data_IF_765935212555
#
_entry.id   IF_765935212555
#
_cell.length_a   1.000
_cell.length_b   1.000
_cell.length_c   1.000
_cell.angle_alpha   90.00
_cell.angle_beta   90.00
_cell.angle_gamma   90.00
#
_symmetry.space_group_name_H-M   'P 1'
#
loop_
_entity.id
_entity.type
_entity.pdbx_description
1 polymer ?
#
# COMPACT_ATOMS: atom_id res chain seq x y z
N UNK A 1 -27.18 -3.81 42.91
CA UNK A 1 -27.56 -4.88 42.10
C UNK A 1 -27.08 -5.16 40.80
N UNK A 2 -25.78 -6.00 40.54
CA UNK A 2 -25.63 -5.28 39.01
C UNK A 2 -26.03 -6.33 38.01
N UNK A 3 -26.64 -6.13 36.76
CA UNK A 3 -27.77 -6.64 35.99
C UNK A 3 -26.80 -8.00 35.70
N UNK A 4 -27.46 -9.31 35.28
CA UNK A 4 -26.93 -10.50 35.12
C UNK A 4 -26.86 -10.14 33.34
N UNK A 5 -25.85 -10.05 33.15
CA UNK A 5 -25.81 -10.00 31.39
C UNK A 5 -25.99 -11.47 30.89
N UNK A 6 -26.93 -11.92 30.37
CA UNK A 6 -27.78 -12.81 29.60
C UNK A 6 -26.64 -13.47 28.34
N UNK A 7 -25.98 -14.57 28.83
CA UNK A 7 -25.28 -15.04 28.34
C UNK A 7 -26.01 -15.42 26.71
N UNK A 8 -25.30 -15.28 25.75
CA UNK A 8 -25.66 -15.44 24.58
C UNK A 8 -25.55 -17.12 24.19
N UNK A 9 -26.47 -17.14 23.50
CA UNK A 9 -26.48 -18.94 22.81
C UNK A 9 -25.58 -18.65 21.95
N UNK A 10 -25.12 -20.00 21.47
CA UNK A 10 -24.04 -20.16 20.21
C UNK A 10 -25.05 -20.29 18.79
N UNK A 11 -24.33 -18.95 18.14
CA UNK A 11 -25.26 -18.91 16.96
C UNK A 11 -24.68 -20.07 15.79
N UNK A 12 -24.03 -21.34 16.07
CA UNK A 12 -23.96 -22.43 15.46
C UNK A 12 -24.72 -23.40 15.63
N UNK A 13 -25.23 -23.89 17.27
CA UNK A 13 -25.72 -25.16 17.66
C UNK A 13 -27.00 -24.37 18.21
N UNK A 14 -26.91 -23.33 18.89
CA UNK A 14 -28.01 -22.57 19.08
C UNK A 14 -28.72 -23.81 20.33
N UNK A 15 -28.12 -24.70 21.07
CA UNK A 15 -28.11 -25.60 21.68
C UNK A 15 -27.33 -24.94 23.13
N UNK A 16 -26.11 -24.33 23.53
CA UNK A 16 -24.92 -24.22 24.14
C UNK A 16 -24.44 -23.13 24.65
N UNK A 17 -24.39 -22.40 25.76
CA UNK A 17 -24.05 -20.90 25.98
C UNK A 17 -22.60 -20.82 25.20
N UNK A 18 -22.48 -19.64 24.42
CA UNK A 18 -21.64 -18.92 23.29
C UNK A 18 -19.70 -18.79 24.60
N UNK A 19 -19.22 -19.66 24.22
CA UNK A 19 -18.02 -19.28 25.04
C UNK A 19 -16.45 -18.44 24.43
N UNK A 20 -16.94 -18.21 22.78
CA UNK A 20 -15.75 -17.68 22.41
C UNK A 20 -16.73 -16.83 20.95
N UNK A 21 -15.69 -16.15 20.35
CA UNK A 21 -16.15 -15.21 19.61
C UNK A 21 -15.50 -15.57 17.96
N UNK A 22 -15.54 -15.25 17.10
CA UNK A 22 -15.15 -15.12 15.52
C UNK A 22 -14.32 -13.75 15.57
N UNK A 23 -13.12 -13.84 15.57
CA UNK A 23 -12.52 -12.31 15.00
C UNK A 23 -12.89 -11.85 13.62
N UNK A 24 -13.18 -12.77 13.12
CA UNK A 24 -13.59 -12.47 11.60
C UNK A 24 -14.91 -11.91 11.04
N UNK A 25 -15.94 -12.37 11.82
CA UNK A 25 -17.15 -11.92 11.96
C UNK A 25 -18.00 -11.77 12.83
N UNK A 26 -16.92 -11.81 14.24
CA UNK A 26 -17.94 -11.34 15.53
C UNK A 26 -18.86 -12.63 16.12
N UNK A 27 -18.63 -13.60 15.05
CA UNK A 27 -20.26 -14.82 15.40
C UNK A 27 -19.69 -15.54 16.75
N UNK A 28 -20.75 -15.69 17.73
CA UNK A 28 -20.59 -16.23 18.88
C UNK A 28 -20.98 -17.96 18.56
N UNK A 29 -19.79 -18.38 19.73
CA UNK A 29 -19.99 -19.87 19.39
C UNK A 29 -19.24 -20.68 20.23
N UNK A 30 -20.13 -22.32 21.13
CA UNK A 30 -19.46 -22.59 22.32
C UNK A 30 -18.09 -23.43 22.03
N UNK A 31 -17.92 -24.27 20.77
CA UNK A 31 -16.57 -24.89 20.72
C UNK A 31 -15.94 -25.38 20.02
N UNK A 32 -14.71 -25.95 19.28
CA UNK A 32 -14.08 -25.59 17.80
C UNK A 32 -14.64 -26.62 17.18
N UNK A 33 -15.88 -27.46 17.04
CA UNK A 33 -16.39 -28.37 15.92
C UNK A 33 -17.62 -26.77 15.44
N UNK A 34 -17.96 -26.07 16.18
CA UNK A 34 -18.80 -24.74 16.18
C UNK A 34 -18.36 -23.92 15.45
N UNK A 35 -17.00 -23.83 15.94
CA UNK A 35 -15.89 -23.03 14.86
C UNK A 35 -15.81 -23.00 13.24
N UNK A 36 -15.53 -24.85 13.13
CA UNK A 36 -15.40 -25.06 12.13
C UNK A 36 -16.28 -25.20 11.08
N UNK A 37 -17.95 -25.73 11.15
CA UNK A 37 -18.69 -25.80 11.12
C UNK A 37 -19.42 -24.25 10.27
N UNK A 38 -19.16 -23.47 11.29
CA UNK A 38 -18.93 -21.99 11.19
C UNK A 38 -18.02 -21.25 10.03
N UNK A 39 -16.77 -21.66 9.99
CA UNK A 39 -15.86 -21.28 9.02
C UNK A 39 -16.00 -21.79 7.20
N UNK A 40 -16.81 -23.35 7.42
CA UNK A 40 -16.99 -23.92 6.14
C UNK A 40 -18.30 -23.17 5.29
N UNK A 41 -19.34 -22.36 5.96
CA UNK A 41 -20.64 -22.11 5.82
C UNK A 41 -21.34 -20.88 5.88
N UNK A 42 -20.45 -19.95 7.05
CA UNK A 42 -21.74 -18.77 7.82
C UNK A 42 -20.29 -17.20 7.82
N UNK A 43 -18.81 -17.80 7.64
CA UNK A 43 -17.85 -16.76 7.97
C UNK A 43 -17.14 -16.68 6.65
N UNK A 44 -17.86 -14.90 6.60
CA UNK A 44 -17.33 -13.79 5.67
C UNK A 44 -16.03 -13.97 5.19
N UNK A 45 -14.80 -14.68 6.15
CA UNK A 45 -13.50 -15.20 5.56
C UNK A 45 -13.38 -15.70 4.49
N UNK A 46 -14.43 -16.43 3.67
CA UNK A 46 -13.84 -17.56 2.73
C UNK A 46 -14.04 -17.08 1.40
N UNK A 47 -15.10 -15.89 1.27
CA UNK A 47 -15.03 -15.19 -0.05
C UNK A 47 -13.94 -14.48 -0.61
N UNK A 48 -12.65 -14.67 -0.84
CA UNK A 48 -12.16 -14.37 -1.27
C UNK A 48 -11.46 -15.08 -3.07
N UNK A 49 -12.64 -15.94 -3.34
CA UNK A 49 -12.50 -16.30 -5.07
C UNK A 49 -14.12 -16.29 -5.13
N UNK A 50 -14.58 -15.83 -5.36
CA UNK A 50 -15.83 -15.83 -6.64
C UNK A 50 -16.90 -14.69 -6.85
N UNK A 51 -16.42 -13.67 -7.57
CA UNK A 51 -17.29 -12.47 -8.03
C UNK A 51 -16.93 -11.89 -9.35
N UNK A 52 -17.01 -12.13 -10.65
CA UNK A 52 -16.57 -11.97 -12.20
C UNK A 52 -17.49 -10.98 -12.47
N UNK A 53 -17.26 -10.28 -13.45
CA UNK A 53 -17.73 -9.21 -14.39
C UNK A 53 -19.02 -8.44 -13.95
N UNK A 54 -18.97 -7.22 -13.88
CA UNK A 54 -19.81 -6.53 -14.68
C UNK A 54 -19.07 -5.11 -15.81
N UNK A 55 -19.01 -5.55 -17.21
CA UNK A 55 -18.60 -4.58 -17.66
C UNK A 55 -20.10 -3.56 -18.42
N UNK A 56 -19.99 -2.13 -17.90
CA UNK A 56 -20.79 -1.45 -18.32
C UNK A 56 -19.94 -0.11 -18.22
N UNK A 57 -19.69 0.60 -19.65
CA UNK A 57 -19.04 1.71 -20.05
C UNK A 57 -19.97 3.19 -19.80
N UNK A 58 -19.63 3.68 -19.08
CA UNK A 58 -20.19 5.02 -18.52
C UNK A 58 -19.36 5.69 -18.30
N UNK A 59 -18.61 7.24 -19.48
CA UNK A 59 -17.71 8.07 -19.16
C UNK A 59 -18.50 8.69 -18.55
N UNK A 60 -18.13 8.64 -16.91
CA UNK A 60 -18.83 10.15 -15.84
C UNK A 60 -17.63 10.92 -15.86
N UNK A 61 -17.84 12.54 -15.96
CA UNK A 61 -17.08 13.26 -15.57
C UNK A 61 -17.26 13.62 -13.67
N UNK A 62 -15.75 13.42 -13.62
CA UNK A 62 -15.22 13.45 -12.47
C UNK A 62 -15.59 13.29 -11.11
N UNK A 63 -15.17 12.37 -10.21
CA UNK A 63 -15.31 11.40 -9.06
C UNK A 63 -14.79 12.67 -7.99
N UNK A 64 -15.36 14.33 -8.15
CA UNK A 64 -14.87 15.07 -7.12
C UNK A 64 -15.21 15.18 -5.65
N UNK A 65 -16.09 14.29 -5.42
CA UNK A 65 -17.04 14.13 -4.17
C UNK A 65 -17.08 13.73 -3.03
N UNK A 66 -16.44 12.14 -3.31
CA UNK A 66 -15.59 11.68 -2.27
C UNK A 66 -14.56 12.39 -1.31
N UNK A 67 -15.62 12.82 -0.11
CA UNK A 67 -14.13 13.44 0.79
C UNK A 67 -12.85 12.08 1.00
N UNK A 68 -11.55 13.19 0.30
CA UNK A 68 -10.39 12.60 1.09
C UNK A 68 -10.10 11.82 2.56
N UNK A 69 -9.69 10.82 2.42
CA UNK A 69 -9.39 10.47 3.72
C UNK A 69 -8.61 11.28 4.65
N UNK A 70 -8.47 11.42 5.49
CA UNK A 70 -7.71 12.69 6.56
C UNK A 70 -6.40 12.23 6.66
N UNK A 71 -5.21 12.67 6.64
CA UNK A 71 -3.18 12.39 6.53
C UNK A 71 -3.34 11.64 8.16
N UNK A 72 -4.29 11.67 9.12
CA UNK A 72 -4.12 11.08 10.53
C UNK A 72 -4.62 9.81 10.46
N UNK A 73 -5.76 9.59 9.35
CA UNK A 73 -6.12 8.15 9.88
C UNK A 73 -4.97 7.09 8.56
N UNK A 74 -3.56 7.44 8.32
CA UNK A 74 -2.84 6.74 7.82
C UNK A 74 -2.16 5.93 8.83
N UNK A 75 -1.15 5.10 8.81
CA UNK A 75 -0.50 4.40 10.13
C UNK A 75 1.13 4.46 9.48
N UNK A 76 1.03 5.96 9.42
CA UNK A 76 3.22 5.99 8.82
C UNK A 76 3.86 5.67 10.14
N UNK A 77 5.14 4.83 9.41
CA UNK A 77 6.35 4.25 10.29
C UNK A 77 6.29 5.72 11.09
N UNK A 78 7.09 5.33 11.81
CA UNK A 78 8.14 6.18 12.93
C UNK A 78 9.69 6.63 12.32
N UNK A 79 9.84 7.93 11.49
CA UNK A 79 10.57 8.35 11.52
C UNK A 79 11.40 9.41 12.69
N UNK A 80 12.66 8.98 12.39
CA UNK A 80 13.67 9.36 13.58
C UNK A 80 14.08 10.44 13.20
N UNK A 81 13.58 12.05 13.87
CA UNK A 81 14.40 12.91 13.80
C UNK A 81 15.73 13.28 13.31
N UNK A 82 16.13 14.22 12.50
CA UNK A 82 17.52 14.37 11.92
C UNK A 82 18.79 14.90 12.94
N UNK A 83 19.83 13.89 13.20
CA UNK A 83 20.18 14.12 14.48
C UNK A 83 20.99 15.87 14.12
N UNK A 84 21.14 16.64 15.07
CA UNK A 84 21.66 17.83 15.44
C UNK A 84 23.27 17.88 14.94
N UNK A 85 23.45 16.67 15.33
CA UNK A 85 25.11 16.37 14.61
C UNK A 85 25.11 15.00 13.82
N UNK A 86 25.48 15.48 12.16
CA UNK A 86 25.61 14.21 11.69
C UNK A 86 26.55 13.36 11.58
N UNK A 87 26.61 12.04 11.63
CA UNK A 87 27.94 11.63 11.32
C UNK A 87 29.01 11.69 9.93
N UNK A 88 29.68 12.58 10.40
CA UNK A 88 30.92 13.07 9.20
C UNK A 88 31.04 11.42 7.86
N UNK A 89 31.33 10.68 8.40
CA UNK A 89 31.13 9.04 7.92
C UNK A 89 29.95 8.73 7.35
N UNK A 90 28.57 8.97 7.68
CA UNK A 90 27.75 8.52 7.05
C UNK A 90 26.57 9.96 5.95
N UNK A 91 27.89 10.71 5.89
CA UNK A 91 27.52 11.98 4.90
C UNK A 91 27.15 11.53 3.62
N UNK A 92 27.94 10.10 2.69
CA UNK A 92 27.64 9.96 1.73
C UNK A 92 26.48 8.53 1.61
N UNK A 93 25.57 7.83 2.49
CA UNK A 93 24.51 7.04 3.12
C UNK A 93 23.54 7.26 2.48
N UNK A 94 22.74 6.53 2.10
CA UNK A 94 21.42 6.93 1.39
C UNK A 94 20.25 7.26 2.46
N UNK A 95 19.92 8.87 2.04
CA UNK A 95 18.80 9.54 3.58
C UNK A 95 17.56 8.42 3.07
N UNK A 96 17.47 8.76 4.38
CA UNK A 96 15.68 8.38 4.89
C UNK A 96 14.68 9.31 4.20
N UNK A 97 13.50 8.88 3.94
CA UNK A 97 12.58 10.01 3.74
C UNK A 97 11.99 10.59 4.79
N UNK A 98 12.21 11.47 4.69
CA UNK A 98 11.45 12.82 5.96
C UNK A 98 9.85 12.72 6.14
N UNK A 99 9.59 13.37 7.29
CA UNK A 99 8.10 13.17 7.31
C UNK A 99 7.28 13.99 6.27
N UNK A 100 7.78 15.41 5.59
CA UNK A 100 7.12 16.44 5.19
C UNK A 100 7.30 15.74 3.98
N UNK A 101 8.28 14.96 3.32
CA UNK A 101 8.43 14.22 1.47
C UNK A 101 7.29 13.16 2.27
N UNK A 102 6.73 12.38 2.83
CA UNK A 102 5.88 11.36 2.73
C UNK A 102 4.51 11.99 2.46
N UNK A 103 4.06 13.11 3.55
CA UNK A 103 3.25 13.89 3.38
C UNK A 103 2.75 14.41 1.99
N UNK A 104 3.80 14.91 1.41
CA UNK A 104 3.68 15.62 0.05
C UNK A 104 3.60 14.44 -1.48
N UNK A 105 3.77 13.51 -0.96
CA UNK A 105 3.64 12.25 -1.50
C UNK A 105 2.15 11.90 -1.66
N UNK A 106 1.72 12.07 -0.74
CA UNK A 106 0.59 11.09 0.05
C UNK A 106 -0.88 12.41 -0.52
N UNK A 107 -0.34 13.58 -0.47
CA UNK A 107 -1.05 14.83 -0.95
C UNK A 107 -1.07 15.05 -2.50
N UNK A 108 -0.30 14.47 -3.42
CA UNK A 108 -0.11 14.75 -4.80
C UNK A 108 -1.14 14.20 -5.43
N UNK A 109 -1.73 14.99 -6.40
CA UNK A 109 -2.70 14.64 -7.03
C UNK A 109 -2.25 14.56 -8.35
N UNK A 110 -1.34 14.26 -8.83
CA UNK A 110 -0.53 13.34 -9.78
C UNK A 110 -0.08 12.20 -9.42
N UNK A 111 0.07 11.75 -8.60
CA UNK A 111 0.43 10.65 -7.90
C UNK A 111 -1.55 9.88 -8.17
N UNK A 112 -2.18 10.28 -7.40
CA UNK A 112 -3.57 9.89 -7.01
C UNK A 112 -4.00 9.46 -8.64
N UNK A 113 -3.85 10.00 -10.04
CA UNK A 113 -4.07 10.20 -10.70
C UNK A 113 -3.43 9.02 -11.92
N UNK A 114 -2.01 9.06 -11.32
CA UNK A 114 -1.39 7.31 -12.06
C UNK A 114 -2.08 6.56 -11.30
N UNK A 115 -2.11 6.38 -10.43
CA UNK A 115 -2.47 5.33 -9.45
C UNK A 115 -4.10 5.16 -9.86
N UNK A 116 -4.94 5.67 -10.37
CA UNK A 116 -6.24 5.38 -10.61
C UNK A 116 -6.00 5.17 -12.20
N UNK A 117 -5.35 5.49 -13.38
CA UNK A 117 -4.88 5.16 -14.65
C UNK A 117 -4.79 3.54 -14.36
N UNK A 118 -3.48 3.68 -13.74
CA UNK A 118 -2.72 1.82 -13.68
C UNK A 118 -3.35 1.16 -12.34
N UNK A 119 -4.27 0.33 -12.31
CA UNK A 119 -4.73 -0.68 -11.48
C UNK A 119 -3.88 -1.51 -10.81
N UNK A 120 -2.89 -2.11 -12.01
CA UNK A 120 -1.92 -2.97 -11.77
C UNK A 120 -0.87 -2.37 -11.20
N UNK A 121 -0.46 -0.77 -10.86
CA UNK A 121 0.66 -0.63 -10.43
C UNK A 121 -0.04 -1.05 -9.14
N UNK A 122 -0.84 -0.63 -8.33
CA UNK A 122 -0.96 -1.26 -6.80
C UNK A 122 -0.81 -2.50 -6.37
N UNK A 123 -1.14 -3.62 -7.51
CA UNK A 123 -0.76 -4.96 -6.97
C UNK A 123 0.54 -5.25 -7.37
N UNK A 124 1.56 -4.34 -7.93
CA UNK A 124 2.79 -4.55 -8.46
C UNK A 124 3.46 -4.03 -6.82
N UNK A 125 3.01 -2.88 -6.67
CA UNK A 125 3.80 -2.43 -5.51
C UNK A 125 3.40 -3.10 -4.41
N UNK A 126 2.62 -3.64 -4.24
CA UNK A 126 2.39 -4.58 -3.02
C UNK A 126 2.75 -5.87 -2.79
N UNK A 127 3.28 -6.24 -4.34
CA UNK A 127 3.88 -7.58 -4.84
C UNK A 127 5.49 -7.26 -4.17
N UNK A 128 5.93 -6.07 -4.61
CA UNK A 128 7.39 -5.84 -4.14
C UNK A 128 7.67 -5.69 -2.51
N UNK A 129 6.63 -4.87 -2.25
CA UNK A 129 7.15 -4.32 -0.58
C UNK A 129 6.81 -6.15 -0.08
N UNK A 130 6.24 -6.90 -0.81
CA UNK A 130 6.33 -8.30 0.37
C UNK A 130 8.17 -8.57 0.46
N UNK A 131 8.08 -8.52 -0.52
CA UNK A 131 9.71 -9.14 -0.51
C UNK A 131 10.61 -8.44 0.51
N UNK A 132 11.60 -8.85 0.63
CA UNK A 132 13.20 -8.83 1.45
C UNK A 132 14.21 -8.44 0.96
N UNK A 133 15.40 -7.90 1.47
CA UNK A 133 16.72 -7.92 0.85
C UNK A 133 16.98 -7.48 -0.65
N UNK A 134 17.86 -8.38 -1.13
CA UNK A 134 18.58 -8.33 -2.44
C UNK A 134 17.04 -8.67 -3.35
N UNK A 135 16.20 -9.70 -3.85
CA UNK A 135 14.89 -9.71 -3.88
C UNK A 135 14.48 -8.63 -4.38
N UNK A 136 13.89 -7.90 -2.88
CA UNK A 136 12.88 -6.34 -3.40
C UNK A 136 14.10 -5.48 -4.22
N UNK A 137 15.15 -5.43 -4.03
CA UNK A 137 15.86 -4.41 -4.68
C UNK A 137 15.92 -5.16 -6.23
N UNK A 138 16.40 -6.24 -6.62
CA UNK A 138 16.40 -7.40 -7.91
C UNK A 138 14.65 -6.77 -8.36
N UNK A 139 13.53 -6.95 -7.37
CA UNK A 139 12.01 -7.07 -8.11
C UNK A 139 12.27 -5.54 -8.72
N UNK A 140 12.65 -4.56 -7.86
CA UNK A 140 12.59 -2.78 -8.40
C UNK A 140 13.27 -2.65 -9.27
N UNK A 141 14.76 -3.18 -9.63
CA UNK A 141 15.50 -2.84 -11.01
C UNK A 141 14.39 -3.39 -12.29
N UNK A 142 13.97 -4.34 -12.04
CA UNK A 142 13.25 -5.19 -12.85
C UNK A 142 11.75 -4.57 -13.41
N UNK A 143 11.53 -3.71 -12.51
CA UNK A 143 10.02 -3.16 -12.68
C UNK A 143 9.95 -1.52 -13.22
N UNK A 144 11.29 -1.59 -12.90
CA UNK A 144 11.83 -0.29 -13.53
C UNK A 144 12.54 -0.41 -14.86
N UNK A 145 13.02 -1.38 -14.77
CA UNK A 145 13.31 -1.84 -16.69
C UNK A 145 15.17 -1.08 -16.45
N UNK A 146 15.48 -1.40 -15.67
CA UNK A 146 16.54 -1.30 -15.35
C UNK A 146 17.92 -2.11 -14.83
N UNK A 147 17.57 -3.25 -14.93
CA UNK A 147 18.23 -4.36 -15.04
C UNK A 147 19.79 -4.97 -15.80
N UNK A 148 20.98 -5.06 -15.47
CA UNK A 148 21.69 -5.31 -16.30
C UNK A 148 21.01 -5.85 -17.73
N UNK A 149 20.67 -7.22 -17.77
CA UNK A 149 20.09 -7.76 -18.99
C UNK A 149 18.93 -6.35 -20.15
N UNK A 150 18.25 -5.90 -19.36
CA UNK A 150 17.36 -4.44 -19.69
C UNK A 150 18.28 -3.66 -20.43
N UNK A 151 18.89 -3.19 -19.51
CA UNK A 151 20.18 -2.15 -20.42
C UNK A 151 21.04 -2.62 -21.44
N UNK A 152 21.44 -3.62 -21.83
CA UNK A 152 21.82 -4.29 -22.93
C UNK A 152 20.93 -4.19 -23.98
N UNK A 153 19.61 -4.62 -23.82
CA UNK A 153 18.31 -5.02 -24.44
C UNK A 153 17.90 -3.27 -25.15
N UNK A 154 18.30 -2.44 -24.14
CA UNK A 154 17.74 -0.61 -24.52
C UNK A 154 18.93 -0.14 -25.65
N UNK A 155 19.84 -1.10 -26.18
CA UNK A 155 19.61 -0.36 -27.43
C UNK A 155 19.39 -1.18 -28.54
N UNK A 156 18.45 -2.12 -28.59
CA UNK A 156 17.77 -3.08 -29.15
C UNK A 156 16.37 -2.91 -28.69
N UNK A 157 16.09 -1.47 -29.36
CA UNK A 157 14.21 -1.12 -28.28
C UNK A 157 13.45 -2.56 -28.64
N UNK A 158 13.26 -3.00 -27.31
CA UNK A 158 11.47 -3.60 -27.58
C UNK A 158 11.15 -3.27 -26.59
N UNK A 159 9.57 -3.11 -27.05
CA UNK A 159 8.28 -2.51 -26.14
C UNK A 159 8.69 -2.73 -24.67
N UNK A 160 8.94 -1.46 -23.87
CA UNK A 160 9.03 -2.02 -22.63
C UNK A 160 7.64 -1.82 -22.26
N UNK A 161 7.66 -3.08 -21.48
CA UNK A 161 5.42 -3.21 -20.97
C UNK A 161 4.88 -2.25 -19.98
N UNK A 162 3.52 -2.36 -20.47
CA UNK A 162 2.99 -0.68 -19.72
C UNK A 162 3.43 -0.65 -18.48
N UNK A 163 3.55 -1.83 -17.42
CA UNK A 163 4.12 -2.06 -16.02
C UNK A 163 4.83 -1.09 -15.96
N UNK A 164 5.92 -1.16 -16.78
CA UNK A 164 7.31 -0.52 -16.69
C UNK A 164 7.21 0.71 -16.66
N UNK A 165 6.22 1.12 -18.09
CA UNK A 165 5.98 2.32 -18.40
C UNK A 165 5.25 3.42 -17.14
N UNK A 166 4.34 2.58 -16.45
CA UNK A 166 3.82 3.11 -15.51
C UNK A 166 4.20 3.28 -14.42
N UNK A 167 5.60 2.58 -14.03
CA UNK A 167 5.97 2.44 -12.78
C UNK A 167 6.88 3.78 -13.31
N UNK A 168 7.72 4.43 -14.10
CA UNK A 168 8.45 5.21 -14.05
C UNK A 168 7.50 6.59 -14.02
N UNK A 169 6.40 6.52 -14.74
CA UNK A 169 5.95 7.72 -14.66
C UNK A 169 6.11 7.95 -13.06
N UNK A 170 5.32 7.11 -12.21
CA UNK A 170 5.03 7.11 -11.01
C UNK A 170 6.25 7.52 -10.31
N UNK A 171 7.26 6.85 -10.59
CA UNK A 171 8.52 7.08 -10.11
C UNK A 171 9.25 8.59 -10.56
N UNK A 172 9.15 9.50 -11.66
CA UNK A 172 9.24 10.68 -11.98
C UNK A 172 8.02 11.62 -10.61
N UNK A 173 6.94 11.31 -10.73
CA UNK A 173 5.84 12.07 -10.14
C UNK A 173 6.21 12.01 -8.57
N UNK A 174 6.93 10.56 -7.86
CA UNK A 174 7.35 10.94 -6.54
C UNK A 174 8.45 11.76 -6.78
N UNK A 175 9.29 11.83 -7.50
CA UNK A 175 10.59 12.77 -7.40
C UNK A 175 9.73 14.10 -7.35
N UNK A 176 9.25 14.62 -8.26
CA UNK A 176 8.71 15.82 -8.25
C UNK A 176 8.17 16.07 -7.41
N UNK A 177 6.92 15.14 -6.00
CA UNK A 177 6.72 15.92 -5.23
C UNK A 177 7.48 15.72 -4.34
N UNK A 178 8.49 15.74 -4.02
CA UNK A 178 9.75 15.56 -2.92
C UNK A 178 10.75 16.45 -3.33
N UNK A 179 10.85 16.96 -4.48
CA UNK A 179 11.24 18.09 -5.04
C UNK A 179 10.99 19.48 -4.06
N UNK A 180 9.28 19.37 -4.26
CA UNK A 180 8.74 20.44 -3.69
C UNK A 180 8.97 21.69 -5.08
N UNK A 181 8.95 21.06 -6.51
CA UNK A 181 9.34 22.52 -7.23
C UNK A 181 10.32 22.92 -7.86
N UNK A 182 11.80 22.60 -6.94
CA UNK A 182 12.46 22.91 -8.00
C UNK A 182 13.23 22.18 -8.90
N UNK A 183 13.09 22.56 -10.25
CA UNK A 183 12.92 21.68 -10.96
C UNK A 183 14.42 21.67 -11.83
N UNK A 184 15.56 22.76 -11.36
CA UNK A 184 16.85 22.87 -11.50
C UNK A 184 17.51 21.64 -10.67
N UNK A 185 17.44 20.85 -9.70
CA UNK A 185 17.96 20.37 -8.87
C UNK A 185 18.19 18.79 -9.31
N UNK A 186 18.90 18.36 -9.71
CA UNK A 186 18.91 16.61 -10.16
C UNK A 186 19.21 15.71 -8.94
N UNK A 187 18.15 14.98 -8.79
CA UNK A 187 17.87 13.83 -7.24
C UNK A 187 16.67 14.37 -6.76
N UNK A 188 16.71 13.46 -5.54
CA UNK A 188 15.89 13.85 -4.19
C UNK A 188 16.55 14.66 -3.80
N UNK A 189 15.76 15.65 -3.14
CA UNK A 189 16.12 17.33 -2.23
C UNK A 189 16.65 16.73 -0.81
N UNK A 190 17.57 15.80 -0.57
CA UNK A 190 18.20 15.53 0.80
C UNK A 190 18.55 16.15 2.05
N UNK A 191 18.81 17.81 1.12
CA UNK A 191 19.65 18.94 1.80
C UNK A 191 18.53 20.10 2.23
N UNK A 192 18.05 19.91 3.53
CA UNK A 192 17.63 21.18 3.92
C UNK A 192 18.87 22.10 3.99
N UNK A 193 18.71 23.27 2.54
CA UNK A 193 19.30 23.98 2.85
C UNK A 193 19.22 25.28 4.08
N UNK A 194 19.75 24.95 4.84
CA UNK A 194 20.28 26.19 5.51
C UNK A 194 21.77 26.45 5.18
N UNK A 195 22.12 27.18 4.56
CA UNK A 195 22.82 28.55 4.44
C UNK A 195 22.18 29.51 3.97
#
# INVERSE_FOLDING_TARGET
>A
MAPRLKVAKCEVCSENQSKYTCSACFALYCSVPCFKRHKDKRCLSSSYFAATRKDSGEESPLEELAPLRPLTSLKWPYIPDESAYPDPLKRDDPKTLQLHQYEAIATSPSIRKILAAHPNLKALLTSIDSLRGNDREHALQRALGVSAVDIKDIKARVELGEDVLALRELAEAVEVAVRGGRDEALGLDWDSSEI
#
